data_IF_513956431515
#
_entry.id   IF_513956431515
#
_cell.length_a   1.000
_cell.length_b   1.000
_cell.length_c   1.000
_cell.angle_alpha   90.00
_cell.angle_beta   90.00
_cell.angle_gamma   90.00
#
_symmetry.space_group_name_H-M   'P 1'
#
loop_
_entity.id
_entity.type
_entity.pdbx_description
1 polymer ?
#
# COMPACT_ATOMS: atom_id res chain seq x y z
N UNK A 1 -28.18 33.76 56.12
CA UNK A 1 -27.59 32.91 55.34
C UNK A 1 -27.17 33.57 53.45
N UNK A 2 -25.63 33.69 53.72
CA UNK A 2 -25.08 34.61 52.31
C UNK A 2 -25.30 33.52 51.21
N UNK A 3 -25.83 34.03 50.06
CA UNK A 3 -25.06 33.02 49.02
C UNK A 3 -23.99 33.64 48.78
N UNK A 4 -23.37 32.44 48.21
CA UNK A 4 -21.85 32.79 47.48
C UNK A 4 -21.96 33.01 46.43
N UNK A 5 -21.03 34.14 46.34
CA UNK A 5 -20.43 35.08 45.72
C UNK A 5 -19.53 34.30 44.06
N UNK A 6 -19.85 34.84 42.81
CA UNK A 6 -19.35 34.53 41.59
C UNK A 6 -17.57 34.31 42.15
N UNK A 7 -17.12 34.90 42.97
CA UNK A 7 -15.75 35.00 43.24
C UNK A 7 -15.57 33.93 44.16
N UNK A 8 -16.32 33.11 44.83
CA UNK A 8 -16.30 32.07 45.66
C UNK A 8 -16.05 31.32 44.91
N UNK A 9 -16.82 30.61 44.25
CA UNK A 9 -17.09 29.67 42.97
C UNK A 9 -15.67 29.36 42.38
N UNK A 10 -15.03 30.70 41.95
CA UNK A 10 -14.22 30.58 40.61
C UNK A 10 -13.17 29.73 41.72
N UNK A 11 -12.82 30.75 42.73
CA UNK A 11 -11.45 30.40 43.53
C UNK A 11 -11.69 28.65 44.18
N UNK A 12 -12.59 28.14 44.25
CA UNK A 12 -13.18 26.84 45.29
C UNK A 12 -13.06 25.88 43.60
N UNK A 13 -13.57 25.89 42.73
CA UNK A 13 -12.91 25.34 41.33
C UNK A 13 -11.58 25.03 41.16
N UNK A 14 -10.74 26.54 41.31
CA UNK A 14 -9.35 26.22 40.67
C UNK A 14 -8.56 25.44 42.05
N UNK A 15 -8.85 25.97 43.20
CA UNK A 15 -8.29 24.52 43.92
C UNK A 15 -8.95 23.33 44.02
N UNK A 16 -9.92 22.88 43.47
CA UNK A 16 -10.19 22.14 43.34
C UNK A 16 -9.67 20.89 41.88
N UNK A 17 -9.12 21.56 40.72
CA UNK A 17 -8.79 21.50 39.95
C UNK A 17 -7.14 20.82 39.86
N UNK A 18 -6.84 21.90 41.17
CA UNK A 18 -5.48 21.53 41.43
C UNK A 18 -4.89 20.60 42.24
N UNK A 19 -6.04 19.54 42.42
CA UNK A 19 -5.95 18.03 43.50
C UNK A 19 -6.07 16.80 42.77
N UNK A 20 -7.11 16.65 41.13
CA UNK A 20 -7.10 15.97 40.69
C UNK A 20 -6.27 15.49 39.41
N UNK A 21 -4.96 16.81 39.09
CA UNK A 21 -4.44 16.55 38.01
C UNK A 21 -3.22 15.60 38.52
N UNK A 22 -2.62 16.02 40.08
CA UNK A 22 -1.42 15.02 40.33
C UNK A 22 -1.83 13.09 40.37
N UNK A 23 -2.48 12.86 40.91
CA UNK A 23 -3.31 11.51 40.95
C UNK A 23 -3.61 10.77 39.62
N UNK A 24 -4.37 11.58 38.77
CA UNK A 24 -4.47 11.84 37.19
C UNK A 24 -2.66 11.37 36.26
N UNK A 25 -1.89 12.49 36.44
CA UNK A 25 -0.95 11.96 36.45
C UNK A 25 -0.18 11.06 36.74
N UNK A 26 -0.06 10.57 38.03
CA UNK A 26 0.93 9.44 38.60
C UNK A 26 0.07 7.99 38.16
N UNK A 27 -1.42 8.11 38.21
CA UNK A 27 -1.76 7.05 37.39
C UNK A 27 -1.50 6.54 35.27
N UNK A 28 -1.36 8.07 35.12
CA UNK A 28 -0.91 7.73 33.58
C UNK A 28 0.60 7.66 33.71
N UNK A 29 1.44 7.71 34.68
CA UNK A 29 2.80 7.32 34.34
C UNK A 29 3.17 5.69 34.67
N UNK A 30 1.89 5.11 36.19
CA UNK A 30 2.21 4.12 36.43
C UNK A 30 1.40 3.24 35.26
N UNK A 31 0.29 3.64 34.39
CA UNK A 31 0.57 3.10 32.99
C UNK A 31 1.73 2.94 31.81
N UNK A 32 2.43 4.13 31.74
CA UNK A 32 3.48 3.78 31.13
C UNK A 32 4.56 2.69 31.52
N UNK A 33 4.77 3.08 33.03
CA UNK A 33 5.50 2.04 33.40
C UNK A 33 5.52 0.64 33.40
N UNK A 34 4.21 0.01 33.08
CA UNK A 34 4.54 -1.07 32.51
C UNK A 34 4.36 -1.15 30.89
N UNK A 35 5.06 -0.44 30.49
CA UNK A 35 5.46 -0.62 29.04
C UNK A 35 7.10 -1.20 28.78
N UNK A 36 7.81 -2.17 30.14
CA UNK A 36 9.22 -2.07 29.94
C UNK A 36 9.25 -3.48 29.90
N UNK A 37 8.18 -4.16 29.42
CA UNK A 37 8.87 -5.46 28.88
C UNK A 37 7.95 -5.23 27.04
N UNK A 38 8.58 -5.11 26.41
CA UNK A 38 8.22 -4.95 24.71
C UNK A 38 8.10 -6.49 24.32
N UNK A 39 6.71 -6.91 24.49
CA UNK A 39 6.01 -8.31 23.75
C UNK A 39 6.74 -7.90 22.09
N UNK A 40 7.75 -9.01 21.99
CA UNK A 40 8.23 -9.51 20.40
C UNK A 40 6.77 -9.94 20.08
N UNK A 41 6.15 -9.92 19.43
CA UNK A 41 4.98 -10.46 18.53
C UNK A 41 3.70 -10.07 18.18
N UNK A 42 3.78 -8.00 17.93
CA UNK A 42 2.93 -7.56 17.50
C UNK A 42 3.38 -6.64 16.69
N UNK A 43 4.30 -6.67 15.93
CA UNK A 43 5.20 -6.06 14.77
C UNK A 43 3.61 -6.08 13.52
N UNK A 44 3.59 -5.01 12.42
CA UNK A 44 2.93 -5.73 11.40
C UNK A 44 3.46 -4.09 10.47
N UNK A 45 3.90 -4.43 9.34
CA UNK A 45 3.95 -3.76 8.41
C UNK A 45 3.22 -3.77 6.74
N UNK A 46 2.67 -2.99 5.99
CA UNK A 46 1.88 -3.21 5.10
C UNK A 46 2.91 -2.34 3.78
N UNK A 47 3.20 -3.07 2.63
CA UNK A 47 4.04 -2.65 1.60
C UNK A 47 2.94 -2.34 0.45
N UNK A 48 2.50 -1.61 -0.27
CA UNK A 48 1.78 -0.81 -1.12
C UNK A 48 2.80 -0.94 -2.49
N UNK A 49 3.03 -1.98 -3.37
CA UNK A 49 3.64 -1.86 -4.75
C UNK A 49 2.44 -1.48 -5.84
N UNK A 50 2.83 -0.34 -5.94
CA UNK A 50 1.93 0.39 -7.05
C UNK A 50 2.50 0.38 -8.71
N UNK A 51 1.46 -0.29 -9.36
CA UNK A 51 1.84 -0.30 -10.91
C UNK A 51 1.45 0.97 -11.95
N UNK A 52 2.38 1.49 -11.96
CA UNK A 52 1.90 2.67 -12.96
C UNK A 52 1.38 2.49 -14.21
N UNK A 53 0.09 2.80 -14.48
CA UNK A 53 0.11 3.01 -15.96
C UNK A 53 -1.16 1.83 -16.50
N UNK A 54 -1.53 1.01 -15.44
CA UNK A 54 -2.57 -0.40 -15.60
C UNK A 54 -2.17 -1.54 -15.97
N UNK A 55 -2.01 -2.15 -15.26
CA UNK A 55 -1.52 -3.39 -15.27
C UNK A 55 -2.08 -4.57 -16.33
N UNK A 56 -1.62 -4.82 -17.18
CA UNK A 56 -2.44 -6.13 -18.45
C UNK A 56 -2.71 -7.12 -17.23
N UNK A 57 -3.31 -7.35 -16.38
CA UNK A 57 -3.96 -8.41 -15.72
C UNK A 57 -4.11 -9.67 -16.76
N UNK A 58 -5.03 -9.40 -18.07
CA UNK A 58 -5.24 -10.83 -18.81
C UNK A 58 -4.37 -11.43 -19.18
N UNK A 59 -3.16 -10.81 -19.05
CA UNK A 59 -1.75 -11.67 -19.38
C UNK A 59 -1.21 -11.80 -18.12
N UNK A 60 -1.53 -11.42 -17.03
CA UNK A 60 -1.06 -12.17 -15.43
C UNK A 60 -1.32 -13.19 -14.99
N UNK A 61 -2.44 -13.84 -15.51
CA UNK A 61 -3.85 -15.15 -14.93
C UNK A 61 -4.43 -15.55 -16.09
N UNK A 62 -3.99 -16.21 -16.60
CA UNK A 62 -4.78 -16.55 -17.41
C UNK A 62 -5.24 -18.17 -17.66
N UNK A 63 -6.57 -18.12 -17.83
CA UNK A 63 -7.33 -20.05 -18.08
C UNK A 63 -6.69 -20.75 -18.84
N UNK A 64 -6.07 -22.04 -18.21
CA UNK A 64 -5.54 -23.10 -18.43
C UNK A 64 -6.03 -24.22 -19.11
N UNK A 65 -7.80 -23.99 -18.64
CA UNK A 65 -8.79 -24.79 -19.47
C UNK A 65 -8.93 -24.36 -20.83
N UNK A 66 -9.68 -25.42 -21.45
CA UNK A 66 -9.62 -25.38 -22.85
C UNK A 66 -10.60 -24.52 -23.53
N UNK A 67 -11.40 -23.89 -22.44
CA UNK A 67 -12.57 -22.79 -22.90
C UNK A 67 -12.21 -21.32 -22.45
N UNK A 68 -11.72 -21.68 -21.20
CA UNK A 68 -11.20 -19.99 -20.96
C UNK A 68 -10.30 -19.79 -21.87
N UNK A 69 -9.20 -21.05 -21.50
CA UNK A 69 -7.89 -20.56 -22.99
C UNK A 69 -8.03 -20.11 -24.13
N UNK A 70 -9.37 -20.96 -24.95
CA UNK A 70 -9.63 -20.78 -26.31
C UNK A 70 -10.82 -19.07 -26.11
N UNK A 71 -11.33 -18.63 -25.11
CA UNK A 71 -11.69 -17.52 -25.60
C UNK A 71 -10.58 -16.56 -24.68
N UNK A 72 -9.83 -16.57 -24.05
CA UNK A 72 -8.60 -15.33 -23.80
C UNK A 72 -7.61 -15.43 -25.19
N UNK A 73 -7.13 -16.97 -26.23
CA UNK A 73 -6.61 -16.30 -27.58
C UNK A 73 -7.41 -16.05 -28.52
N UNK A 74 -8.83 -16.15 -28.61
CA UNK A 74 -9.52 -15.13 -29.76
C UNK A 74 -9.25 -13.72 -29.28
N UNK A 75 -9.64 -13.35 -28.10
CA UNK A 75 -10.05 -12.09 -27.70
C UNK A 75 -8.60 -11.36 -27.76
N UNK A 76 -7.43 -11.94 -27.38
CA UNK A 76 -6.49 -11.62 -27.17
C UNK A 76 -5.54 -11.38 -28.50
N UNK A 77 -5.87 -12.02 -29.33
CA UNK A 77 -4.82 -12.01 -30.97
C UNK A 77 -3.33 -12.49 -30.77
N UNK A 78 -2.42 -11.28 -31.38
CA UNK A 78 -0.97 -11.72 -31.40
C UNK A 78 -0.83 -11.25 -29.68
N UNK A 79 -1.58 -10.64 -29.01
CA UNK A 79 -1.39 -10.47 -27.39
C UNK A 79 -1.53 -12.02 -26.41
N UNK A 80 -1.81 -12.80 -27.31
CA UNK A 80 -1.99 -14.55 -26.53
C UNK A 80 -0.38 -14.73 -25.91
N UNK A 81 -0.47 -15.50 -24.82
CA UNK A 81 0.47 -15.97 -24.21
C UNK A 81 0.14 -18.03 -24.64
N UNK A 82 1.04 -18.41 -25.70
CA UNK A 82 0.70 -19.78 -25.94
C UNK A 82 0.45 -19.98 -24.27
N UNK A 83 -0.40 -21.23 -24.17
CA UNK A 83 -1.00 -22.14 -23.55
C UNK A 83 0.24 -23.18 -22.96
N UNK A 84 0.78 -23.63 -23.37
CA UNK A 84 2.31 -24.27 -22.97
C UNK A 84 3.33 -23.41 -22.66
N UNK A 85 2.98 -22.51 -22.84
CA UNK A 85 3.98 -21.93 -21.83
C UNK A 85 3.16 -21.12 -20.59
N UNK A 86 2.35 -21.53 -20.03
CA UNK A 86 1.89 -21.33 -19.23
C UNK A 86 2.53 -22.19 -17.58
N UNK A 87 2.46 -21.46 -16.86
CA UNK A 87 3.04 -21.48 -15.45
C UNK A 87 2.23 -22.11 -14.61
N UNK A 88 1.43 -23.41 -14.70
CA UNK A 88 0.51 -23.85 -14.12
C UNK A 88 0.38 -23.57 -12.68
N UNK A 89 -1.17 -23.11 -12.18
CA UNK A 89 -1.24 -22.90 -10.70
C UNK A 89 -1.70 -23.79 -10.00
N UNK A 90 -1.27 -24.45 -8.65
CA UNK A 90 -2.41 -25.37 -7.45
C UNK A 90 -3.48 -24.22 -6.70
N UNK A 91 -4.54 -24.38 -6.98
CA UNK A 91 -5.66 -23.71 -6.32
C UNK A 91 -6.20 -24.44 -5.00
N UNK A 92 -6.00 -23.83 -3.98
CA UNK A 92 -6.40 -24.82 -2.82
C UNK A 92 -7.99 -24.70 -2.67
N UNK A 93 -8.40 -23.60 -3.89
CA UNK A 93 -10.09 -22.92 -3.66
C UNK A 93 -10.07 -22.69 -5.47
N UNK A 94 -11.78 -22.59 -6.20
CA UNK A 94 -11.60 -22.31 -7.51
C UNK A 94 -12.80 -22.58 -7.60
N UNK A 95 -13.64 -22.36 -8.85
CA UNK A 95 -14.72 -22.50 -9.55
C UNK A 95 -14.85 -23.40 -10.50
N UNK A 96 -13.72 -24.60 -10.37
CA UNK A 96 -13.35 -25.50 -11.32
C UNK A 96 -12.74 -25.06 -12.23
N UNK A 97 -12.29 -23.98 -12.57
CA UNK A 97 -10.93 -23.19 -13.50
C UNK A 97 -9.94 -24.08 -13.41
N UNK A 98 -8.78 -24.25 -14.28
CA UNK A 98 -7.49 -24.09 -13.79
C UNK A 98 -6.97 -23.19 -14.22
N UNK A 99 -6.15 -22.29 -14.28
CA UNK A 99 -5.00 -21.20 -14.25
C UNK A 99 -3.59 -21.27 -14.27
N UNK A 100 -3.12 -20.27 -15.20
CA UNK A 100 -1.49 -20.41 -15.31
C UNK A 100 -1.51 -19.04 -15.19
N UNK A 101 -0.05 -18.93 -15.04
CA UNK A 101 0.88 -17.43 -15.06
C UNK A 101 1.42 -17.02 -15.73
N UNK A 102 1.82 -16.44 -16.29
CA UNK A 102 2.75 -15.93 -17.74
C UNK A 102 3.96 -16.50 -16.98
N UNK A 103 5.10 -16.66 -18.32
CA UNK A 103 6.26 -17.45 -18.30
C UNK A 103 6.94 -16.47 -17.61
N UNK A 104 6.92 -15.51 -17.28
CA UNK A 104 7.99 -14.48 -16.73
C UNK A 104 7.42 -14.50 -15.10
N UNK A 105 6.62 -15.04 -14.47
CA UNK A 105 6.09 -15.14 -13.41
C UNK A 105 6.60 -16.53 -12.06
N UNK A 106 7.78 -16.88 -12.36
CA UNK A 106 8.32 -18.24 -12.14
C UNK A 106 8.34 -18.10 -10.40
N UNK A 107 9.17 -17.37 -10.09
CA UNK A 107 9.24 -16.89 -9.24
C UNK A 107 7.94 -16.73 -8.19
N UNK A 108 6.72 -15.74 -8.37
CA UNK A 108 5.38 -15.64 -8.14
C UNK A 108 4.55 -16.87 -7.76
N UNK A 109 4.79 -17.58 -9.00
CA UNK A 109 4.41 -19.03 -9.16
C UNK A 109 4.81 -20.01 -8.17
N UNK A 110 5.69 -20.11 -7.84
CA UNK A 110 6.56 -20.94 -6.42
C UNK A 110 5.80 -20.59 -5.35
N UNK A 111 6.02 -18.82 -5.25
CA UNK A 111 5.14 -18.50 -3.81
C UNK A 111 3.54 -18.90 -3.96
N UNK A 112 3.08 -18.40 -5.09
CA UNK A 112 1.61 -19.22 -4.91
C UNK A 112 1.56 -20.47 -4.55
N UNK A 113 1.99 -21.45 -5.27
CA UNK A 113 1.90 -22.77 -5.26
C UNK A 113 2.59 -23.52 -3.57
N UNK A 114 3.48 -22.67 -3.23
CA UNK A 114 3.67 -22.59 -1.92
C UNK A 114 2.92 -22.24 -0.84
N UNK A 115 1.96 -21.27 -1.20
CA UNK A 115 0.73 -20.62 -0.03
C UNK A 115 1.51 -19.49 0.86
N UNK A 116 2.21 -18.86 0.01
CA UNK A 116 2.56 -17.40 -0.13
C UNK A 116 1.85 -16.62 -0.29
N UNK A 117 1.80 -16.60 -1.66
CA UNK A 117 1.03 -15.35 -2.46
C UNK A 117 -0.92 -15.63 -2.74
N UNK A 118 -1.39 -15.05 -2.71
CA UNK A 118 -3.00 -15.21 -2.85
C UNK A 118 -3.37 -13.92 -4.18
N UNK A 119 -4.21 -14.48 -4.83
CA UNK A 119 -4.71 -13.68 -5.80
C UNK A 119 -6.06 -12.89 -5.59
N UNK A 120 -6.34 -11.39 -5.39
CA UNK A 120 -7.32 -11.33 -5.65
C UNK A 120 -8.34 -10.48 -6.62
N UNK A 121 -9.34 -11.34 -7.86
CA UNK A 121 -9.75 -11.20 -8.39
C UNK A 121 -10.51 -9.81 -9.18
N UNK A 122 -10.69 -9.04 -9.55
CA UNK A 122 -11.76 -8.49 -10.78
C UNK A 122 -11.62 -6.72 -9.27
N UNK A 123 -10.47 -6.32 -9.18
CA UNK A 123 -10.38 -5.30 -7.98
C UNK A 123 -10.34 -4.39 -8.99
N UNK A 124 -11.23 -3.06 -8.54
CA UNK A 124 -11.34 -1.64 -8.90
C UNK A 124 -11.81 -0.55 -8.10
N UNK A 125 -11.97 0.42 -9.10
CA UNK A 125 -12.79 1.28 -8.19
C UNK A 125 -14.05 1.46 -8.16
N UNK A 126 -14.91 1.66 -7.07
CA UNK A 126 -16.25 1.40 -7.38
C UNK A 126 -16.98 2.57 -6.45
N UNK A 127 -17.75 2.88 -7.18
CA UNK A 127 -18.81 3.97 -6.07
C UNK A 127 -20.00 2.58 -5.21
N UNK A 128 -20.30 1.73 -5.68
CA UNK A 128 -21.28 0.87 -5.58
C UNK A 128 -21.04 -0.08 -6.39
N UNK A 129 -21.72 -1.73 -5.78
CA UNK A 129 -21.76 -2.31 -6.58
C UNK A 129 -22.71 -2.43 -8.13
N UNK A 130 -22.08 -2.40 -9.64
CA UNK A 130 -22.44 -2.21 -10.76
C UNK A 130 -22.90 -3.33 -11.40
N UNK A 131 -24.29 -3.42 -12.05
CA UNK A 131 -23.93 -4.35 -13.18
C UNK A 131 -24.05 -4.03 -14.72
N UNK A 132 -23.68 -4.73 -15.20
CA UNK A 132 -23.65 -4.16 -17.11
C UNK A 132 -24.58 -3.90 -17.51
N UNK A 133 -26.03 -4.03 -17.01
CA UNK A 133 -27.36 -3.67 -17.36
C UNK A 133 -27.13 -1.78 -17.03
N UNK A 134 -26.71 -1.89 -15.75
CA UNK A 134 -27.35 -0.42 -14.98
C UNK A 134 -26.00 0.18 -15.91
N UNK A 135 -24.95 -0.02 -15.95
CA UNK A 135 -24.22 0.92 -16.78
C UNK A 135 -24.29 1.09 -17.45
N UNK A 136 -24.40 0.21 -18.60
CA UNK A 136 -24.93 0.58 -19.99
C UNK A 136 -26.63 1.20 -19.95
N UNK A 137 -27.45 1.48 -19.30
CA UNK A 137 -28.64 2.05 -19.00
C UNK A 137 -27.97 3.57 -19.09
N UNK A 138 -26.62 4.22 -18.05
CA UNK A 138 -26.56 4.87 -18.09
C UNK A 138 -26.77 5.88 -16.37
N UNK A 139 -27.19 5.16 -15.84
CA UNK A 139 -27.69 5.50 -14.58
C UNK A 139 -27.21 5.27 -13.20
N UNK A 140 -25.68 4.29 -13.62
CA UNK A 140 -25.19 3.62 -12.41
C UNK A 140 -23.94 4.83 -11.65
N UNK A 141 -24.13 4.77 -10.63
CA UNK A 141 -23.06 5.40 -9.94
C UNK A 141 -21.94 4.74 -10.11
N UNK A 142 -20.65 5.41 -11.28
CA UNK A 142 -19.67 4.80 -11.34
C UNK A 142 -18.53 6.14 -10.95
N UNK A 143 -17.66 5.59 -10.72
CA UNK A 143 -16.20 6.37 -10.53
C UNK A 143 -16.57 7.71 -11.35
N UNK A 144 -15.61 8.77 -11.42
CA UNK A 144 -15.94 10.07 -12.00
C UNK A 144 -14.13 9.54 -13.25
N UNK A 145 -14.20 10.43 -14.11
CA UNK A 145 -13.24 10.35 -14.88
C UNK A 145 -12.47 8.92 -15.36
N UNK A 146 -13.71 7.42 -15.21
CA UNK A 146 -13.29 6.51 -15.22
C UNK A 146 -11.97 6.59 -16.65
N UNK A 147 -11.00 5.88 -17.10
CA UNK A 147 -10.42 5.12 -18.14
C UNK A 147 -9.15 6.38 -17.88
N UNK A 148 -9.22 7.64 -17.26
CA UNK A 148 -7.80 8.26 -16.68
C UNK A 148 -6.85 8.21 -15.36
N UNK A 149 -5.93 7.76 -16.28
CA UNK A 149 -4.49 7.81 -15.47
C UNK A 149 -4.65 8.19 -14.31
N UNK A 150 -4.54 9.41 -14.00
CA UNK A 150 -4.52 10.33 -13.02
C UNK A 150 -5.60 10.82 -12.05
N UNK A 151 -6.99 10.32 -12.50
CA UNK A 151 -8.03 10.30 -11.94
C UNK A 151 -8.12 9.06 -10.69
N UNK A 152 -7.67 7.80 -11.84
CA UNK A 152 -7.68 6.50 -11.15
C UNK A 152 -6.22 6.11 -10.24
N UNK A 153 -5.29 6.90 -10.47
CA UNK A 153 -4.18 6.34 -9.20
C UNK A 153 -4.99 7.30 -7.87
N UNK A 154 -5.32 8.52 -8.16
CA UNK A 154 -5.51 9.12 -7.39
C UNK A 154 -7.20 8.08 -6.64
N UNK A 155 -7.97 7.80 -6.87
CA UNK A 155 -9.10 6.96 -6.69
C UNK A 155 -8.83 5.70 -5.76
N UNK A 156 -8.00 5.03 -6.92
CA UNK A 156 -7.35 3.61 -6.34
C UNK A 156 -6.45 3.99 -4.48
N UNK A 157 -5.51 5.05 -4.80
CA UNK A 157 -5.15 5.14 -3.46
C UNK A 157 -5.56 5.98 -1.90
N UNK A 158 -6.59 6.48 -2.45
CA UNK A 158 -7.72 7.18 -1.82
C UNK A 158 -8.90 6.33 -1.66
N UNK A 159 -9.24 5.64 -1.61
CA UNK A 159 -10.56 4.46 -1.75
C UNK A 159 -11.68 4.91 -1.97
N UNK A 160 -11.94 6.45 -2.63
CA UNK A 160 -12.75 7.61 -2.53
C UNK A 160 -13.03 8.03 -4.19
N UNK A 161 -14.09 7.44 -5.12
CA UNK A 161 -13.87 7.77 -6.64
C UNK A 161 -14.91 8.33 -6.74
N UNK A 162 -16.04 8.99 -6.14
CA UNK A 162 -17.09 9.65 -6.22
C UNK A 162 -16.57 11.18 -5.26
N UNK A 163 -15.80 11.51 -4.97
CA UNK A 163 -15.37 12.52 -4.51
C UNK A 163 -13.97 13.15 -4.32
N UNK A 164 -13.81 14.68 -4.13
CA UNK A 164 -11.95 14.77 -4.21
C UNK A 164 -11.58 14.53 -2.86
N UNK A 165 -10.87 13.72 -3.01
CA UNK A 165 -10.35 13.60 -1.54
C UNK A 165 -8.74 13.95 -1.32
N UNK A 166 -7.98 13.98 -0.12
CA UNK A 166 -6.69 14.75 -0.43
C UNK A 166 -6.11 13.93 0.92
N UNK A 167 -6.48 12.84 1.10
CA UNK A 167 -5.61 11.66 1.91
C UNK A 167 -6.36 10.90 1.28
N UNK A 168 -4.65 9.31 1.64
CA UNK A 168 -4.89 7.76 0.63
C UNK A 168 -5.50 7.39 2.35
N UNK A 169 -6.14 6.02 2.03
CA UNK A 169 -6.74 5.16 2.75
C UNK A 169 -5.73 4.63 3.72
N UNK A 170 -4.18 4.90 3.54
CA UNK A 170 -2.78 4.36 3.92
C UNK A 170 -2.42 5.51 4.98
N UNK A 171 -2.71 6.73 4.62
CA UNK A 171 -2.51 7.62 5.28
C UNK A 171 -3.76 8.16 6.01
N UNK A 172 -4.69 7.85 6.02
CA UNK A 172 -5.50 7.52 7.31
C UNK A 172 -5.86 6.68 8.11
N UNK A 173 -5.28 5.12 7.78
CA UNK A 173 -5.21 4.06 8.72
C UNK A 173 -3.82 4.38 9.27
N UNK A 174 -2.39 4.93 8.92
CA UNK A 174 -1.58 5.70 10.19
C UNK A 174 -2.50 6.78 10.92
N UNK A 175 -2.99 7.65 10.26
CA UNK A 175 -3.64 8.41 11.41
C UNK A 175 -4.34 8.13 12.63
N UNK A 176 -4.66 6.89 12.41
CA UNK A 176 -5.38 5.98 13.75
C UNK A 176 -4.90 4.98 14.55
N UNK A 177 -3.68 4.54 13.68
CA UNK A 177 -2.77 3.45 14.79
C UNK A 177 -1.23 4.36 15.13
N UNK A 178 -0.90 5.51 14.35
CA UNK A 178 0.30 5.98 15.01
C UNK A 178 0.37 5.80 16.23
N UNK A 179 -0.73 6.13 17.42
CA UNK A 179 -0.31 5.73 18.50
C UNK A 179 0.04 4.39 19.03
N UNK A 180 0.31 3.56 18.24
CA UNK A 180 0.51 2.26 18.70
C UNK A 180 2.51 2.47 18.32
N UNK A 181 2.87 3.10 18.05
CA UNK A 181 4.31 3.02 17.88
C UNK A 181 4.69 3.98 19.21
N UNK A 182 4.26 4.36 19.93
CA UNK A 182 4.68 4.91 21.43
C UNK A 182 4.77 6.37 21.11
N UNK A 183 6.13 6.70 21.57
CA UNK A 183 6.92 7.78 21.65
C UNK A 183 8.14 7.75 20.20
N UNK A 184 7.61 6.74 19.25
CA UNK A 184 9.50 6.47 18.05
C UNK A 184 8.40 8.02 17.36
N UNK A 185 9.72 8.53 16.88
CA UNK A 185 10.13 9.96 16.26
C UNK A 185 10.31 9.77 14.42
N UNK A 186 10.43 8.78 14.01
CA UNK A 186 10.42 8.40 12.60
C UNK A 186 8.59 7.96 12.15
N UNK A 187 9.03 8.73 10.81
CA UNK A 187 7.30 8.36 10.31
C UNK A 187 6.59 7.10 10.56
N UNK A 188 5.56 7.10 10.37
CA UNK A 188 4.62 5.45 10.31
C UNK A 188 4.66 5.13 8.74
N UNK A 189 4.48 6.35 8.10
CA UNK A 189 4.14 6.28 6.55
C UNK A 189 6.18 6.34 6.11
N UNK A 190 6.44 5.76 5.18
CA UNK A 190 7.68 5.75 4.68
C UNK A 190 7.33 4.95 3.21
N UNK A 191 7.56 6.37 2.27
CA UNK A 191 7.69 5.79 0.83
C UNK A 191 9.42 5.74 0.41
N UNK A 192 9.73 4.96 -0.41
CA UNK A 192 10.70 4.94 -1.04
C UNK A 192 10.58 4.70 -2.85
N UNK A 193 9.43 5.79 -3.24
CA UNK A 193 9.07 6.01 -4.81
C UNK A 193 8.30 7.05 -4.74
N UNK A 194 8.91 8.29 -4.18
CA UNK A 194 8.69 9.39 -4.19
C UNK A 194 7.22 9.67 -3.94
N UNK A 195 6.54 11.30 -3.72
CA UNK A 195 5.01 11.24 -3.46
C UNK A 195 3.97 10.25 -4.02
N UNK A 196 2.91 10.29 -3.43
CA UNK A 196 2.01 9.62 -3.24
C UNK A 196 0.86 9.94 -2.50
N UNK A 197 -0.20 9.51 -2.99
CA UNK A 197 -1.54 9.97 -2.59
C UNK A 197 -2.28 8.93 -1.23
N UNK A 198 -1.44 7.45 -1.15
CA UNK A 198 -1.93 6.59 -0.70
C UNK A 198 -1.32 6.47 0.51
N UNK A 199 -0.10 7.39 0.82
CA UNK A 199 0.29 7.37 2.67
C UNK A 199 0.00 8.82 3.32
N UNK A 200 -0.73 9.73 2.18
CA UNK A 200 -0.79 11.33 2.82
C UNK A 200 -2.12 11.41 3.92
N UNK A 201 -1.65 11.54 5.40
CA UNK A 201 -2.78 11.57 6.56
C UNK A 201 -3.10 13.07 6.77
N UNK A 202 -4.05 13.04 7.25
CA UNK A 202 -4.26 14.21 8.34
C UNK A 202 -2.83 14.80 9.32
N UNK A 203 -1.99 13.76 9.82
CA UNK A 203 -1.77 13.83 10.98
C UNK A 203 -0.20 13.44 11.02
N UNK A 204 0.21 12.12 10.61
CA UNK A 204 1.20 11.40 10.02
C UNK A 204 1.55 12.05 8.34
N UNK A 205 2.61 12.15 8.53
CA UNK A 205 3.70 13.03 7.14
C UNK A 205 3.90 11.86 6.66
N UNK A 206 4.24 11.57 5.54
CA UNK A 206 4.76 10.55 5.16
C UNK A 206 6.66 11.02 5.29
N UNK A 207 7.65 10.21 5.61
CA UNK A 207 9.13 10.41 5.12
C UNK A 207 9.43 9.60 4.01
N UNK A 208 10.22 10.05 3.02
CA UNK A 208 10.66 9.63 1.95
C UNK A 208 12.35 9.24 2.06
N UNK A 209 12.30 8.22 1.25
CA UNK A 209 13.95 7.24 1.86
C UNK A 209 13.73 7.00 0.16
N UNK A 210 15.45 7.13 -0.07
CA UNK A 210 16.08 6.80 -1.27
C UNK A 210 16.09 5.11 -1.52
N UNK A 211 16.09 4.70 -2.21
CA UNK A 211 16.50 3.11 -2.18
C UNK A 211 17.83 2.65 -2.47
N UNK A 212 18.91 3.85 -1.98
CA UNK A 212 20.02 3.98 -1.87
C UNK A 212 20.24 3.60 -0.43
N UNK A 213 19.27 4.37 -0.07
CA UNK A 213 19.59 4.48 1.95
C UNK A 213 19.42 6.36 2.16
N UNK A 214 19.91 6.40 2.85
CA UNK A 214 19.86 8.05 3.62
C UNK A 214 20.81 8.60 2.85
N UNK A 215 19.87 9.76 2.88
CA UNK A 215 20.42 11.26 1.38
C UNK A 215 21.08 12.34 2.49
N UNK A 216 22.41 12.77 2.59
CA UNK A 216 23.00 13.67 3.03
C UNK A 216 22.52 14.85 2.32
N UNK A 217 22.27 16.24 2.64
CA UNK A 217 23.21 17.11 1.73
C UNK A 217 24.18 17.19 1.06
N UNK A 218 24.73 17.68 -0.09
CA UNK A 218 25.66 17.54 -0.91
C UNK A 218 26.50 18.70 -0.16
N UNK A 219 28.13 18.28 0.02
CA UNK A 219 29.38 19.21 0.48
C UNK A 219 28.54 19.63 2.53
N UNK A 220 27.74 19.09 3.30
CA UNK A 220 27.21 19.04 4.19
C UNK A 220 27.72 18.82 5.13
N UNK A 221 29.00 16.91 5.03
CA UNK A 221 29.00 16.18 5.75
C UNK A 221 31.05 16.41 5.61
N UNK A 222 31.52 16.00 6.48
CA UNK A 222 32.86 14.86 6.03
C UNK A 222 33.66 15.69 6.25
N UNK A 223 33.49 17.31 6.78
CA UNK A 223 35.12 18.27 6.89
C UNK A 223 34.65 19.28 7.98
N UNK A 224 35.45 20.02 8.74
CA UNK A 224 35.00 20.48 9.26
C UNK A 224 34.17 22.51 8.80
N UNK A 225 34.79 22.48 8.14
CA UNK A 225 33.93 23.26 6.46
C UNK A 225 32.46 22.86 6.45
N UNK A 226 32.23 21.74 6.06
CA UNK A 226 31.00 21.38 5.75
C UNK A 226 29.83 20.90 7.01
N UNK A 227 30.70 20.58 8.42
CA UNK A 227 30.13 20.74 9.23
C UNK A 227 29.55 21.75 10.18
N UNK A 228 30.16 22.77 9.49
CA UNK A 228 29.98 23.92 10.19
C UNK A 228 28.85 24.75 9.13
N UNK A 229 28.98 24.59 7.98
CA UNK A 229 27.51 24.77 7.18
C UNK A 229 26.14 23.95 6.98
N UNK A 230 26.36 23.09 7.49
CA UNK A 230 25.21 21.91 8.48
C UNK A 230 24.62 22.84 9.08
N UNK A 231 25.54 23.02 10.19
CA UNK A 231 25.13 23.72 11.57
C UNK A 231 24.66 24.61 11.22
N UNK A 232 24.77 25.72 10.84
CA UNK A 232 24.49 27.08 9.86
C UNK A 232 23.36 26.90 9.23
N UNK A 233 23.32 25.97 8.54
CA UNK A 233 21.64 25.52 8.34
C UNK A 233 20.59 24.90 9.06
N UNK A 234 21.02 24.52 10.00
CA UNK A 234 20.24 23.96 10.94
C UNK A 234 19.39 25.11 11.65
N UNK A 235 20.36 26.15 12.24
CA UNK A 235 20.25 27.20 13.01
C UNK A 235 19.33 28.70 12.05
N UNK A 236 19.51 28.53 10.90
CA UNK A 236 18.30 28.93 9.87
C UNK A 236 17.38 28.33 9.97
N UNK A 237 16.94 26.65 9.95
CA UNK A 237 15.72 26.58 9.90
C UNK A 237 15.36 26.36 11.11
N UNK A 238 15.81 26.54 12.76
CA UNK A 238 15.50 27.17 13.61
C UNK A 238 15.29 28.54 14.16
N UNK A 239 15.21 29.41 13.40
CA UNK A 239 15.18 30.71 12.87
C UNK A 239 13.60 30.91 13.41
N UNK A 240 12.61 31.79 14.41
CA UNK A 240 11.09 31.83 14.27
C UNK A 240 10.47 32.49 12.60
N UNK A 241 9.88 31.60 12.33
CA UNK A 241 9.50 32.17 11.13
C UNK A 241 7.90 33.21 11.15
N UNK A 242 7.43 34.13 10.85
CA UNK A 242 6.11 35.01 10.59
C UNK A 242 5.37 34.65 9.38
N UNK A 243 5.94 33.74 8.69
CA UNK A 243 4.84 33.39 7.37
C UNK A 243 4.71 31.87 7.13
N UNK A 244 3.80 31.59 7.64
CA UNK A 244 3.31 30.07 7.33
C UNK A 244 3.72 29.17 6.43
N UNK A 245 4.00 29.86 4.85
CA UNK A 245 4.90 28.93 4.19
C UNK A 245 6.22 28.62 4.41
N UNK A 246 6.71 29.63 5.16
CA UNK A 246 8.24 29.60 5.78
C UNK A 246 8.12 28.62 6.42
N UNK A 247 7.70 28.86 7.39
CA UNK A 247 7.58 27.96 8.86
C UNK A 247 7.12 26.09 8.47
N UNK A 248 6.14 26.65 7.47
CA UNK A 248 6.13 25.32 7.09
C UNK A 248 7.22 24.47 6.24
N UNK A 249 7.81 25.08 5.55
CA UNK A 249 9.00 24.69 5.10
C UNK A 249 9.95 24.39 5.94
N UNK A 250 10.48 25.39 7.09
CA UNK A 250 10.87 24.98 8.33
C UNK A 250 11.11 24.02 9.16
N UNK A 251 10.29 23.95 9.40
CA UNK A 251 9.50 22.26 10.18
C UNK A 251 9.36 21.17 8.99
N UNK A 252 9.13 21.04 7.70
CA UNK A 252 9.41 19.75 6.67
C UNK A 252 11.17 19.65 6.66
N UNK A 253 11.49 20.50 6.33
CA UNK A 253 13.45 20.68 6.28
C UNK A 253 13.49 19.54 7.60
N UNK A 254 13.42 20.57 9.12
CA UNK A 254 13.83 19.99 9.82
C UNK A 254 13.67 18.63 10.72
N UNK A 255 11.83 18.19 10.13
CA UNK A 255 11.93 16.90 10.23
C UNK A 255 11.99 15.81 9.41
N UNK A 256 12.80 16.40 8.17
CA UNK A 256 13.12 14.95 6.98
C UNK A 256 14.71 15.55 7.88
N UNK A 257 15.04 15.98 7.93
CA UNK A 257 17.01 15.69 8.61
C UNK A 257 16.36 14.84 9.71
N UNK A 258 15.64 15.22 10.89
CA UNK A 258 15.67 14.41 11.81
C UNK A 258 15.15 12.97 11.42
N UNK A 259 14.38 12.49 10.63
CA UNK A 259 14.00 10.96 10.40
C UNK A 259 15.46 10.35 9.46
N UNK A 260 16.01 11.29 8.63
CA UNK A 260 17.29 10.91 8.45
C UNK A 260 18.37 10.74 9.09
N UNK A 261 18.43 10.84 10.02
CA UNK A 261 19.90 11.05 10.93
C UNK A 261 19.14 9.73 11.82
N UNK A 262 18.13 9.46 12.43
CA UNK A 262 17.14 8.65 12.98
C UNK A 262 17.94 7.13 11.76
N UNK A 263 17.07 7.23 10.79
CA UNK A 263 17.32 6.03 9.95
C UNK A 263 18.70 5.68 9.67
N UNK A 264 19.67 6.82 9.58
CA UNK A 264 21.12 6.33 9.41
C UNK A 264 21.48 5.54 10.64
N UNK A 265 21.77 6.08 11.67
CA UNK A 265 21.59 5.19 12.94
C UNK A 265 21.28 4.25 13.11
N UNK A 266 19.99 4.18 12.95
CA UNK A 266 19.04 2.65 13.10
C UNK A 266 19.54 1.64 11.91
N UNK A 267 20.45 1.95 10.54
CA UNK A 267 20.30 1.01 9.55
C UNK A 267 21.87 0.62 9.58
N UNK A 268 22.74 1.98 10.18
CA UNK A 268 24.39 1.60 10.62
C UNK A 268 24.05 0.44 11.84
N UNK A 269 23.26 0.09 12.70
CA UNK A 269 22.59 -0.93 13.52
C UNK A 269 22.36 -2.61 12.83
N UNK A 270 21.91 -2.43 11.86
CA UNK A 270 21.35 -3.74 11.55
C UNK A 270 22.30 -4.65 10.88
N UNK A 271 21.99 -5.85 11.13
CA UNK A 271 22.86 -6.90 10.37
C UNK A 271 22.58 -7.08 9.18
N UNK A 272 23.79 -7.26 8.15
CA UNK A 272 23.33 -7.43 6.42
C UNK A 272 22.38 -8.39 6.31
N UNK A 273 21.51 -8.10 5.15
CA UNK A 273 20.33 -9.17 4.74
C UNK A 273 21.56 -9.96 3.56
N UNK A 274 21.15 -10.98 3.47
CA UNK A 274 22.10 -12.34 3.09
C UNK A 274 21.36 -12.52 1.53
N UNK A 275 19.78 -12.63 1.97
CA UNK A 275 19.09 -12.26 0.45
C UNK A 275 19.69 -11.72 -0.27
N UNK A 276 20.05 -12.14 -1.43
CA UNK A 276 20.36 -11.81 -2.85
C UNK A 276 18.94 -10.72 -3.34
N UNK A 277 19.26 -9.76 -3.66
CA UNK A 277 18.26 -9.01 -4.92
C UNK A 277 18.61 -8.08 -5.81
N UNK A 278 18.05 -8.85 -7.01
CA UNK A 278 18.30 -8.47 -8.23
C UNK A 278 18.32 -7.57 -8.85
N UNK A 279 19.48 -7.15 -9.91
CA UNK A 279 19.45 -5.50 -10.32
C UNK A 279 18.49 -5.10 -11.10
N UNK A 280 17.23 -4.60 -10.30
CA UNK A 280 16.65 -3.82 -10.84
C UNK A 280 15.91 -2.57 -10.00
N UNK A 281 15.20 -1.57 -10.36
CA UNK A 281 14.63 -0.33 -9.74
C UNK A 281 13.93 -0.90 -8.58
N UNK A 282 13.12 -1.99 -8.98
CA UNK A 282 11.95 -2.34 -7.84
C UNK A 282 12.42 -3.31 -6.53
N UNK A 283 13.68 -4.41 -7.27
CA UNK A 283 14.67 -4.84 -5.95
C UNK A 283 15.45 -4.24 -5.06
N UNK A 284 15.53 -2.95 -5.43
CA UNK A 284 16.40 -2.05 -4.99
C UNK A 284 15.29 -1.14 -3.99
N UNK A 285 14.13 -0.67 -4.70
CA UNK A 285 13.51 -0.55 -3.86
C UNK A 285 13.13 -1.17 -1.86
N UNK A 286 12.35 -2.78 -2.66
CA UNK A 286 12.84 -3.49 -1.34
C UNK A 286 13.53 -3.99 -0.60
N UNK A 287 14.63 -3.92 -1.32
CA UNK A 287 15.47 -3.90 0.07
C UNK A 287 15.89 -3.01 0.86
N UNK A 288 15.76 -1.46 0.30
CA UNK A 288 15.83 -0.90 1.43
C UNK A 288 14.44 -0.79 2.23
N UNK A 289 13.60 -1.32 1.69
CA UNK A 289 12.09 -1.53 2.91
C UNK A 289 12.60 -2.97 3.54
N UNK A 290 13.26 -3.80 3.04
CA UNK A 290 13.42 -4.61 4.19
C UNK A 290 14.80 -4.66 5.02
N UNK A 291 15.90 -3.52 4.84
CA UNK A 291 16.88 -2.60 5.89
C UNK A 291 16.09 -1.91 7.04
N UNK A 292 14.59 -1.54 6.55
CA UNK A 292 14.01 -0.80 7.22
C UNK A 292 13.14 -1.32 8.60
N UNK A 293 12.71 -2.52 8.41
CA UNK A 293 12.10 -3.38 8.38
C UNK A 293 12.80 -4.54 9.19
N UNK A 294 13.95 -4.61 9.54
CA UNK A 294 14.90 -4.88 10.14
C UNK A 294 15.63 -4.25 10.99
N UNK A 295 15.80 -2.79 10.75
CA UNK A 295 15.76 -1.74 11.52
C UNK A 295 14.27 -1.32 13.29
N UNK A 296 13.61 -1.94 12.45
CA UNK A 296 12.11 -1.45 13.71
C UNK A 296 12.15 -1.66 15.26
N UNK A 297 12.87 -2.37 15.44
CA UNK A 297 13.25 -2.53 17.11
C UNK A 297 14.13 -1.33 17.50
N UNK A 298 15.07 -0.87 16.83
CA UNK A 298 16.02 0.90 17.15
C UNK A 298 15.23 1.83 16.70
N UNK A 299 13.71 1.62 15.50
CA UNK A 299 13.04 2.94 15.43
C UNK A 299 12.06 2.99 15.77
N UNK A 300 11.84 1.92 17.19
CA UNK A 300 10.76 1.53 17.79
C UNK A 300 8.95 1.71 17.29
N UNK A 301 9.27 0.88 16.30
CA UNK A 301 8.11 0.51 15.43
C UNK A 301 7.48 -0.41 15.83
N UNK A 302 6.17 -0.65 15.76
CA UNK A 302 5.33 -1.93 15.40
C UNK A 302 4.29 -1.65 14.39
N UNK A 303 3.72 -0.23 14.16
CA UNK A 303 3.05 -0.57 12.79
C UNK A 303 4.06 0.30 11.51
N UNK A 304 4.02 -0.06 10.27
CA UNK A 304 4.66 0.21 9.49
C UNK A 304 4.15 0.36 8.45
N UNK A 305 4.02 1.64 7.27
CA UNK A 305 3.40 1.55 6.04
C UNK A 305 4.84 2.03 5.21
N UNK A 306 4.55 0.61 4.01
CA UNK A 306 5.51 1.60 2.76
C UNK A 306 4.88 1.67 1.33
N UNK A 307 5.36 2.50 0.33
CA UNK A 307 5.14 3.04 -0.63
C UNK A 307 6.19 2.32 -1.40
N UNK A 308 6.24 1.71 -2.74
CA UNK A 308 6.90 1.28 -3.74
C UNK A 308 6.20 1.52 -4.98
N UNK A 309 6.80 1.93 -6.10
CA UNK A 309 6.42 1.84 -7.53
C UNK A 309 7.59 1.27 -8.38
N UNK A 310 6.58 1.30 -9.38
CA UNK A 310 6.86 0.43 -10.75
C UNK A 310 6.36 0.91 -11.68
N UNK A 311 6.93 1.74 -12.46
CA UNK A 311 6.48 2.31 -13.88
C UNK A 311 6.44 1.62 -15.47
N UNK A 312 5.98 2.21 -16.06
CA UNK A 312 5.93 1.34 -17.32
C UNK A 312 5.07 0.66 -18.03
N UNK A 313 3.49 0.30 -17.10
CA UNK A 313 2.68 -0.71 -17.36
C UNK A 313 1.67 0.27 -18.48
N UNK A 314 1.92 1.13 -18.67
CA UNK A 314 1.20 2.23 -20.01
C UNK A 314 1.61 1.99 -21.27
N UNK A 315 1.44 0.60 -21.25
CA UNK A 315 2.00 -0.98 -22.71
C UNK A 315 0.45 -0.59 -24.16
N UNK A 316 0.45 0.64 -24.52
CA UNK A 316 -0.28 1.06 -25.84
C UNK A 316 0.28 0.55 -26.66
N UNK A 317 1.66 -0.35 -26.94
CA UNK A 317 2.08 -1.02 -27.97
C UNK A 317 3.05 -1.78 -27.59
N UNK A 318 4.40 -2.69 -28.32
CA UNK A 318 5.32 -4.05 -28.15
C UNK A 318 4.79 -3.99 -26.42
N UNK A 319 3.55 -4.84 -26.46
CA UNK A 319 2.99 -4.97 -25.22
C UNK A 319 3.65 -6.24 -24.51
N UNK A 320 3.84 -7.51 -25.48
CA UNK A 320 4.38 -8.58 -24.85
C UNK A 320 5.68 -8.49 -24.87
N UNK A 321 6.57 -7.82 -25.19
CA UNK A 321 8.06 -7.41 -24.82
C UNK A 321 7.76 -6.54 -23.33
N UNK A 322 7.31 -5.72 -23.71
CA UNK A 322 7.87 -4.91 -22.56
C UNK A 322 6.90 -4.80 -21.15
N UNK A 323 5.68 -5.81 -21.52
CA UNK A 323 5.21 -6.41 -20.10
C UNK A 323 5.26 -7.44 -19.58
N UNK A 324 6.06 -8.10 -20.45
CA UNK A 324 7.19 -9.38 -19.82
C UNK A 324 8.28 -9.02 -19.17
N UNK A 325 9.07 -7.89 -19.48
CA UNK A 325 10.30 -7.29 -18.80
C UNK A 325 9.70 -6.85 -17.07
N UNK A 326 8.80 -6.18 -17.32
CA UNK A 326 8.30 -5.61 -16.37
C UNK A 326 7.72 -6.88 -15.05
N UNK A 327 7.10 -7.57 -15.92
CA UNK A 327 6.80 -8.83 -14.94
C UNK A 327 7.81 -10.05 -14.44
N UNK A 328 8.68 -9.73 -15.22
CA UNK A 328 10.19 -10.29 -14.47
C UNK A 328 10.85 -9.23 -13.24
N UNK A 329 10.57 -8.22 -13.65
CA UNK A 329 11.26 -7.54 -12.18
C UNK A 329 10.48 -7.69 -10.95
N UNK A 330 9.16 -7.72 -11.18
CA UNK A 330 7.68 -7.71 -10.37
C UNK A 330 7.75 -9.44 -9.94
N UNK A 331 8.36 -10.06 -10.89
CA UNK A 331 8.53 -11.78 -10.09
C UNK A 331 9.77 -11.40 -9.20
N UNK A 332 10.74 -11.50 -9.70
CA UNK A 332 12.07 -11.67 -8.78
C UNK A 332 12.39 -10.62 -7.94
N UNK A 333 12.06 -9.36 -7.70
CA UNK A 333 11.60 -8.12 -6.87
C UNK A 333 10.64 -8.96 -5.44
N UNK A 334 9.56 -8.68 -5.94
CA UNK A 334 9.13 -9.40 -4.90
C UNK A 334 9.37 -11.11 -4.00
N UNK A 335 9.89 -12.17 -4.73
CA UNK A 335 10.73 -13.09 -4.40
C UNK A 335 11.36 -12.68 -3.61
N UNK A 336 12.40 -12.30 -3.88
CA UNK A 336 14.21 -11.74 -2.72
C UNK A 336 13.18 -11.04 -1.59
N UNK A 337 12.48 -10.07 -1.63
CA UNK A 337 11.26 -9.61 -0.74
C UNK A 337 11.04 -10.15 0.50
N UNK A 338 10.29 -11.21 -0.30
CA UNK A 338 9.80 -12.37 0.95
C UNK A 338 10.93 -13.37 1.49
N UNK A 339 11.99 -13.36 1.31
CA UNK A 339 12.93 -14.76 1.23
C UNK A 339 13.94 -13.51 2.59
N UNK A 340 13.49 -12.26 2.50
CA UNK A 340 14.33 -11.35 3.15
C UNK A 340 13.40 -11.44 4.65
N UNK A 341 12.17 -11.35 4.22
CA UNK A 341 11.21 -11.21 5.24
C UNK A 341 11.36 -12.54 6.28
N UNK A 342 11.73 -13.25 5.02
CA UNK A 342 11.56 -15.12 6.19
C UNK A 342 13.18 -14.93 7.07
N UNK A 343 14.33 -14.41 6.33
CA UNK A 343 15.66 -14.55 6.76
C UNK A 343 15.52 -13.37 8.11
N UNK A 344 14.65 -12.50 8.39
CA UNK A 344 14.73 -11.28 9.51
C UNK A 344 13.66 -12.21 10.30
N UNK A 345 12.68 -13.25 10.12
CA UNK A 345 11.86 -14.18 10.89
C UNK A 345 10.77 -13.07 10.92
N UNK A 346 10.15 -12.47 10.13
CA UNK A 346 9.18 -11.49 10.25
C UNK A 346 7.82 -11.56 9.04
N UNK A 347 8.18 -12.56 8.14
CA UNK A 347 7.05 -13.08 7.09
C UNK A 347 5.66 -12.71 7.49
N UNK A 348 5.62 -13.21 8.52
CA UNK A 348 4.14 -13.46 8.97
C UNK A 348 3.47 -11.85 9.21
N UNK A 349 4.45 -11.25 9.67
CA UNK A 349 4.21 -9.95 10.11
C UNK A 349 3.96 -8.63 8.74
N UNK A 350 4.38 -8.88 7.60
CA UNK A 350 4.65 -8.46 6.62
C UNK A 350 3.77 -9.02 5.45
N UNK A 351 2.99 -7.96 5.11
CA UNK A 351 2.17 -7.86 3.92
C UNK A 351 2.44 -7.21 2.27
N UNK A 352 2.52 -7.55 1.91
CA UNK A 352 2.93 -6.45 0.26
C UNK A 352 1.69 -6.91 -0.25
N UNK A 353 1.24 -6.01 -1.16
CA UNK A 353 0.21 -6.16 -2.14
C UNK A 353 0.23 -5.23 -3.47
N UNK A 354 -0.09 -5.64 -4.63
CA UNK A 354 0.06 -4.80 -5.80
C UNK A 354 -1.27 -3.60 -5.96
N UNK A 355 -0.97 -2.67 -6.08
CA UNK A 355 -2.11 -2.02 -7.17
C UNK A 355 -1.94 -1.12 -7.90
N UNK A 356 -2.62 -1.10 -8.73
CA UNK A 356 -2.60 -0.20 -10.53
C UNK A 356 -3.73 0.74 -10.77
N UNK A 357 -3.80 1.57 -11.75
CA UNK A 357 -4.25 2.69 -11.42
C UNK A 357 -6.02 1.69 -12.01
N UNK A 358 -6.02 0.79 -12.91
CA UNK A 358 -6.73 0.22 -12.86
C UNK A 358 -6.29 -0.84 -13.99
N UNK A 359 -7.44 -2.07 -14.82
CA UNK A 359 -6.87 -2.92 -15.78
C UNK A 359 -7.09 -2.73 -17.42
N UNK A 360 -6.76 -3.19 -18.13
CA UNK A 360 -6.25 -3.41 -19.39
C UNK A 360 -7.48 -4.27 -20.15
N UNK A 361 -8.06 -3.29 -21.29
CA UNK A 361 -8.97 -3.74 -22.04
C UNK A 361 -8.51 -5.63 -22.53
N UNK A 362 -9.42 -6.23 -22.49
CA UNK A 362 -9.08 -7.62 -22.73
C UNK A 362 -8.92 -7.51 -24.27
N UNK A 363 -9.81 -6.93 -25.37
CA UNK A 363 -8.89 -7.10 -26.70
C UNK A 363 -7.74 -6.55 -26.82
N UNK A 364 -7.09 -7.23 -27.76
CA UNK A 364 -6.07 -5.70 -28.15
C UNK A 364 -6.15 -4.91 -29.24
N UNK A 365 -5.56 -3.62 -28.91
CA UNK A 365 -5.68 -2.73 -30.01
C UNK A 365 -4.73 -2.46 -31.25
N UNK A 366 -4.04 -3.86 -31.41
CA UNK A 366 -2.87 -3.92 -32.25
C UNK A 366 -1.96 -4.77 -31.43
N UNK A 367 -0.70 -4.14 -31.38
CA UNK A 367 0.68 -4.76 -30.39
C UNK A 367 0.43 -3.89 -29.22
N UNK A 368 -0.98 -3.13 -28.63
CA UNK A 368 -0.72 -3.27 -27.24
C UNK A 368 -2.67 -3.39 -26.86
N UNK A 369 -2.85 -2.51 -25.54
CA UNK A 369 -4.04 -2.53 -25.31
C UNK A 369 -4.59 -1.14 -24.51
N UNK A 370 -5.81 -1.38 -24.68
CA UNK A 370 -6.55 0.20 -24.16
C UNK A 370 -6.71 0.17 -22.37
N UNK A 371 -6.78 1.46 -22.00
CA UNK A 371 -7.17 1.16 -20.63
C UNK A 371 -8.48 0.88 -19.87
N UNK A 372 -8.37 -0.24 -19.02
CA UNK A 372 -9.65 -1.13 -18.43
C UNK A 372 -10.22 -0.15 -17.19
N UNK A 373 -10.42 -1.21 -16.53
CA UNK A 373 -11.51 -0.89 -15.16
C UNK A 373 -11.11 -1.61 -14.20
N UNK A 374 -11.49 -2.83 -14.26
CA UNK A 374 -11.03 -3.90 -13.47
C UNK A 374 -9.91 -4.64 -13.09
N UNK A 375 -8.96 -5.34 -12.08
CA UNK A 375 -7.54 -5.68 -12.54
C UNK A 375 -7.66 -6.69 -11.44
N UNK A 376 -6.45 -7.65 -11.73
CA UNK A 376 -6.36 -8.60 -10.54
C UNK A 376 -4.85 -8.18 -10.12
N UNK A 377 -4.77 -8.28 -8.29
CA UNK A 377 -3.92 -8.37 -7.73
C UNK A 377 -3.42 -9.28 -6.74
N UNK A 378 -2.12 -8.66 -6.44
CA UNK A 378 -1.04 -10.22 -5.43
C UNK A 378 -1.11 -9.74 -4.46
N UNK A 379 -1.61 -10.51 -3.54
CA UNK A 379 -1.16 -10.68 -1.52
C UNK A 379 -0.32 -11.99 -1.32
N UNK A 380 0.92 -10.95 -0.80
CA UNK A 380 1.98 -11.65 -0.12
C UNK A 380 2.05 -11.68 1.09
N UNK A 381 2.53 -12.79 1.83
CA UNK A 381 2.94 -12.58 2.93
C UNK A 381 3.00 -13.93 3.51
N UNK A 382 3.06 -14.17 4.84
CA UNK A 382 2.75 -15.05 5.96
C UNK A 382 1.94 -15.50 6.31
N UNK A 383 1.05 -13.87 7.09
CA UNK A 383 -0.35 -14.12 7.05
C UNK A 383 -1.20 -14.03 5.78
N UNK A 384 -0.67 -14.50 5.03
CA UNK A 384 -1.82 -14.64 3.52
C UNK A 384 -2.35 -16.19 3.31
N UNK A 385 -3.47 -16.05 3.15
CA UNK A 385 -4.25 -17.66 3.18
C UNK A 385 -3.77 -17.88 1.47
N UNK A 386 -2.35 -18.50 1.31
CA UNK A 386 -1.90 -18.19 -0.19
C UNK A 386 -2.48 -19.25 -1.07
N UNK A 387 -2.38 -20.09 -2.28
CA UNK A 387 -2.47 -20.65 -2.71
C UNK A 387 -4.11 -20.25 -3.32
N UNK A 388 -4.12 -19.30 -2.96
CA UNK A 388 -5.84 -19.14 -2.81
C UNK A 388 -6.37 -18.04 -3.98
N UNK A 389 -7.41 -17.96 -4.83
CA UNK A 389 -8.17 -16.92 -5.36
C UNK A 389 -9.23 -16.02 -4.78
N UNK A 390 -9.62 -14.99 -4.26
CA UNK A 390 -10.41 -14.24 -4.00
C UNK A 390 -10.80 -13.90 -4.72
N UNK A 391 -12.31 -12.82 -4.27
CA UNK A 391 -13.37 -12.11 -5.29
C UNK A 391 -13.79 -12.82 -6.72
N UNK A 392 -14.39 -12.50 -7.56
CA UNK A 392 -14.97 -12.51 -9.38
C UNK A 392 -13.83 -12.70 -10.16
N UNK A 393 -13.44 -13.75 -10.67
CA UNK A 393 -12.15 -14.01 -12.20
C UNK A 393 -13.67 -13.30 -13.32
N UNK A 394 -13.06 -12.40 -13.73
CA UNK A 394 -14.56 -12.20 -14.53
C UNK A 394 -15.05 -13.33 -15.66
N UNK A 395 -15.64 -13.36 -16.65
CA UNK A 395 -16.01 -14.15 -17.51
C UNK A 395 -15.47 -13.45 -19.07
N UNK A 396 -14.70 -14.09 -19.33
CA UNK A 396 -13.56 -13.60 -20.28
C UNK A 396 -14.52 -13.54 -21.72
N UNK A 397 -15.36 -12.91 -21.86
CA UNK A 397 -15.92 -12.62 -23.18
C UNK A 397 -16.38 -11.27 -23.56
N UNK A 398 -15.96 -10.75 -24.61
CA UNK A 398 -16.57 -9.71 -25.05
C UNK A 398 -17.80 -9.23 -24.68
N UNK A 399 -18.75 -7.62 -24.71
CA UNK A 399 -19.81 -7.90 -24.38
C UNK A 399 -20.34 -9.09 -23.47
N UNK A 400 -19.68 -9.67 -22.88
CA UNK A 400 -20.26 -10.55 -21.62
C UNK A 400 -20.68 -9.49 -20.54
N UNK A 401 -21.11 -10.76 -19.67
CA UNK A 401 -22.21 -10.05 -18.22
C UNK A 401 -21.32 -8.80 -17.74
N UNK A 402 -19.59 -9.33 -17.44
CA UNK A 402 -18.87 -8.19 -16.70
C UNK A 402 -18.09 -7.44 -17.41
N UNK A 403 -18.30 -6.85 -18.66
CA UNK A 403 -17.75 -6.22 -19.46
C UNK A 403 -18.87 -4.82 -19.82
N UNK A 404 -17.83 -3.68 -20.09
CA UNK A 404 -18.49 -2.52 -20.31
C UNK A 404 -18.75 -2.45 -21.82
N UNK A 405 -18.66 -3.78 -22.32
CA UNK A 405 -18.62 -3.58 -24.10
C UNK A 405 -17.72 -3.67 -25.11
N UNK A 406 -16.25 -3.31 -24.12
CA UNK A 406 -15.37 -2.82 -24.87
C UNK A 406 -14.20 -4.12 -24.63
N UNK A 407 -14.55 -5.17 -23.84
CA UNK A 407 -13.51 -5.65 -22.57
C UNK A 407 -12.60 -4.92 -21.29
N UNK A 408 -13.50 -4.17 -21.00
CA UNK A 408 -13.39 -3.37 -19.69
C UNK A 408 -14.02 -3.92 -18.44
N UNK A 409 -13.28 -4.83 -17.56
CA UNK A 409 -13.91 -5.58 -16.99
C UNK A 409 -14.79 -4.68 -15.68
N UNK A 410 -15.89 -4.65 -15.41
CA UNK A 410 -16.82 -3.74 -14.42
C UNK A 410 -15.74 -4.61 -12.86
N UNK A 411 -15.40 -4.09 -11.84
CA UNK A 411 -15.32 -4.68 -10.87
C UNK A 411 -16.33 -5.61 -10.20
N UNK A 412 -16.26 -6.60 -10.22
CA UNK A 412 -16.86 -7.00 -8.92
C UNK A 412 -16.31 -7.22 -7.68
N UNK A 413 -14.87 -6.58 -7.18
CA UNK A 413 -14.68 -6.65 -6.03
C UNK A 413 -13.68 -4.85 -5.60
N UNK A 414 -14.32 -4.07 -4.95
CA UNK A 414 -14.12 -2.82 -4.84
C UNK A 414 -12.56 -2.52 -4.40
N UNK A 415 -12.03 -1.68 -4.64
CA UNK A 415 -10.85 -0.81 -3.65
C UNK A 415 -11.53 -1.29 -2.29
N UNK A 416 -12.62 -1.07 -1.63
CA UNK A 416 -12.88 -0.66 -0.30
C UNK A 416 -12.77 -1.98 0.26
N UNK A 417 -13.30 -3.01 -0.17
CA UNK A 417 -13.54 -4.71 0.19
C UNK A 417 -11.91 -5.01 0.39
N UNK A 418 -11.18 -4.58 -0.67
CA UNK A 418 -9.81 -5.45 -0.65
C UNK A 418 -8.88 -4.38 0.31
N UNK A 419 -8.96 -3.07 0.56
CA UNK A 419 -8.28 -2.29 1.15
C UNK A 419 -8.53 -2.36 2.78
N UNK A 420 -9.85 -3.05 3.35
CA UNK A 420 -10.72 -3.25 4.31
C UNK A 420 -10.11 -4.44 4.91
N UNK A 421 -9.66 -5.62 4.17
CA UNK A 421 -9.25 -6.39 4.66
C UNK A 421 -7.60 -6.11 5.21
N UNK A 422 -6.95 -5.33 4.47
CA UNK A 422 -5.30 -5.04 4.87
C UNK A 422 -5.56 -4.45 5.76
N UNK A 423 -6.51 -3.25 6.34
CA UNK A 423 -6.45 -2.56 7.00
C UNK A 423 -7.06 -3.23 8.43
N UNK A 424 -7.88 -3.89 8.40
CA UNK A 424 -8.11 -5.09 9.79
C UNK A 424 -6.72 -5.70 9.64
N UNK A 425 -6.51 -6.59 9.16
CA UNK A 425 -4.98 -7.24 9.51
C UNK A 425 -4.35 -6.24 10.11
N UNK A 426 -4.20 -4.88 9.66
CA UNK A 426 -2.92 -4.29 10.16
C UNK A 426 -3.65 -3.59 11.50
N UNK A 427 -4.71 -3.51 11.76
CA UNK A 427 -5.37 -3.18 13.28
C UNK A 427 -6.25 -2.31 13.36
N UNK A 428 -6.72 -1.75 12.35
CA UNK A 428 -7.90 -1.27 12.34
C UNK A 428 -9.36 -1.94 12.92
N UNK A 429 -9.77 -1.45 13.99
CA UNK A 429 -11.01 -2.25 14.50
C UNK A 429 -12.24 -1.92 13.35
N UNK A 430 -13.38 -2.88 13.42
CA UNK A 430 -14.23 -2.99 12.44
C UNK A 430 -15.33 -2.09 12.62
N UNK A 431 -15.14 -1.38 13.63
CA UNK A 431 -16.04 0.08 14.09
C UNK A 431 -15.07 1.25 13.44
N UNK A 432 -13.93 1.02 13.23
CA UNK A 432 -13.15 2.70 12.88
C UNK A 432 -13.02 2.58 11.25
N UNK A 433 -13.37 1.04 10.32
CA UNK A 433 -13.27 1.14 9.00
C UNK A 433 -13.95 1.98 8.46
N UNK A 434 -14.63 2.34 8.56
CA UNK A 434 -15.19 3.61 7.85
C UNK A 434 -14.55 4.79 7.83
N UNK A 435 -13.89 5.29 9.13
CA UNK A 435 -12.80 6.16 9.47
C UNK A 435 -11.55 6.37 7.93
N UNK A 436 -11.21 5.29 7.73
CA UNK A 436 -10.22 4.42 6.96
C UNK A 436 -10.55 4.62 5.56
N UNK A 437 -11.76 4.53 5.27
CA UNK A 437 -12.45 3.79 3.80
C UNK A 437 -14.08 3.79 3.77
N UNK A 438 -14.50 5.55 3.29
CA UNK A 438 -15.89 5.86 4.08
C UNK A 438 -16.68 5.20 3.11
N UNK A 439 -16.51 4.34 2.01
CA UNK A 439 -17.69 3.96 1.09
C UNK A 439 -17.72 2.47 1.33
N UNK A 440 -16.91 1.82 2.26
CA UNK A 440 -17.31 0.23 2.74
C UNK A 440 -18.36 0.08 3.26
N UNK A 441 -19.60 1.29 3.83
CA UNK A 441 -20.43 0.51 3.75
C UNK A 441 -21.34 0.39 2.90
N UNK A 442 -20.84 0.15 1.80
CA UNK A 442 -22.21 0.15 0.70
C UNK A 442 -21.82 -0.91 -0.53
N UNK A 443 -20.78 -1.81 0.87
CA UNK A 443 -20.49 -3.10 -0.13
C UNK A 443 -20.43 -4.21 1.07
N UNK A 444 -21.86 -5.33 0.86
CA UNK A 444 -22.14 -6.61 1.42
C UNK A 444 -20.90 -6.97 2.58
N UNK A 445 -19.46 -7.27 1.71
CA UNK A 445 -18.62 -8.34 2.51
C UNK A 445 -17.10 -7.57 2.82
N UNK A 446 -17.08 -6.35 3.80
CA UNK A 446 -16.43 -5.78 4.03
C UNK A 446 -14.82 -6.20 4.72
N UNK A 447 -14.84 -7.58 4.37
CA UNK A 447 -13.76 -8.44 4.71
C UNK A 447 -13.62 -9.47 3.88
N UNK A 448 -12.36 -10.08 3.00
CA UNK A 448 -12.67 -10.85 1.82
C UNK A 448 -11.88 -11.97 2.32
N UNK A 449 -11.24 -11.66 3.29
CA UNK A 449 -10.40 -12.99 4.25
C UNK A 449 -9.57 -13.82 3.77
N UNK A 450 -8.33 -12.69 3.22
CA UNK A 450 -7.32 -12.96 2.64
C UNK A 450 -6.17 -13.17 3.15
N UNK A 451 -5.97 -12.63 4.82
CA UNK A 451 -5.53 -12.79 5.85
C UNK A 451 -6.01 -13.47 7.14
N UNK A 452 -4.72 -13.99 7.65
CA UNK A 452 -5.38 -14.84 9.01
C UNK A 452 -5.13 -13.64 9.91
#
# INVERSE_FOLDING_TARGET
>A
MYAPTRRTFLRQAACAALGTSGLLSTLLDLRKISAATVADGDYKALVCLFLYGGNDANNVIIPHDEAGYSSYSTARGGLAISREALLQLTLANGDGRDFGFHPNLAELQGLFNGGKLALVANVGTLVAPVTRAQYLAGGAAVPSHLFSHSDQSVQWQTSVPDQVLRTGWGGRTADLLHSLNGASKISLAISVAGTNTFEVGNTVIPYQVSPTGSITFAGMTGSANADARYQGFRELMALPKNNLFAQTYSDTVTRAIGNNELLTAALAGVPPITTVFPASSLASQLNMVAKIISARNALGMRRQLFFCAVQGYDTHGDQLTAHANLLTELSQGMNAFYNATAELGVASDVTTFTASDFGRTFPTNGSGSDHGWGSHQFVLGGAVQGGRLFGTFPTLAVNGPDDTGQGRWIPTTSVDEFSATLASWFGVSASDLRAVLPNIGRFANPNLGFLA
#
